data_IF_620818167765
#
_entry.id   IF_620818167765
#
_cell.length_a   1.000
_cell.length_b   1.000
_cell.length_c   1.000
_cell.angle_alpha   90.00
_cell.angle_beta   90.00
_cell.angle_gamma   90.00
#
_symmetry.space_group_name_H-M   'P 1'
#
loop_
_entity.id
_entity.type
_entity.pdbx_description
1 polymer ?
#
# COMPACT_ATOMS: atom_id res chain seq x y z
N UNK A 1 8.63 -1.89 -5.68
CA UNK A 1 9.66 -0.38 -4.97
C UNK A 1 10.92 -0.31 -5.77
N UNK A 2 11.47 0.83 -6.39
CA UNK A 2 12.51 0.60 -6.70
C UNK A 2 13.63 0.30 -5.69
N UNK A 3 15.55 0.07 -5.91
CA UNK A 3 16.23 -0.81 -4.99
C UNK A 3 16.52 0.74 -4.27
N UNK A 4 16.58 1.86 -4.96
CA UNK A 4 16.55 3.28 -3.96
C UNK A 4 15.49 3.59 -3.29
N UNK A 5 14.66 3.46 -3.51
CA UNK A 5 13.39 4.26 -2.56
C UNK A 5 13.48 3.28 -1.08
N UNK A 6 13.55 1.70 -1.82
CA UNK A 6 13.60 0.13 -0.46
C UNK A 6 14.81 0.70 0.74
N UNK A 7 16.14 1.31 0.09
CA UNK A 7 17.35 1.69 0.74
C UNK A 7 17.12 2.86 1.60
N UNK A 8 16.14 4.03 1.23
CA UNK A 8 15.66 5.22 1.65
C UNK A 8 14.72 4.49 3.12
N UNK A 9 13.96 3.54 2.50
CA UNK A 9 13.19 3.26 3.65
C UNK A 9 13.38 2.64 5.15
N UNK A 10 14.38 1.89 4.36
CA UNK A 10 15.33 1.32 5.52
C UNK A 10 15.70 1.81 5.96
N UNK A 11 16.65 2.95 5.65
CA UNK A 11 17.50 4.01 6.63
C UNK A 11 17.07 4.58 7.36
N UNK A 12 15.70 5.36 6.99
CA UNK A 12 14.69 5.93 7.63
C UNK A 12 14.19 5.23 8.73
N UNK A 13 13.94 4.63 8.47
CA UNK A 13 13.33 3.07 9.61
C UNK A 13 14.26 2.97 10.61
N UNK A 14 15.60 2.58 10.24
CA UNK A 14 16.70 2.08 11.34
C UNK A 14 16.86 3.25 11.92
N UNK A 15 16.74 4.68 11.56
CA UNK A 15 16.96 5.84 12.16
C UNK A 15 16.03 5.93 13.28
N UNK A 16 14.97 5.70 13.25
CA UNK A 16 13.49 5.76 13.98
C UNK A 16 14.12 4.75 15.06
N UNK A 17 14.02 3.27 14.77
CA UNK A 17 14.89 2.42 15.65
C UNK A 17 16.02 2.69 16.64
N UNK A 18 16.66 3.28 15.83
CA UNK A 18 17.83 3.83 16.75
C UNK A 18 17.51 4.75 17.82
N UNK A 19 16.58 5.67 17.75
CA UNK A 19 16.43 6.79 18.71
C UNK A 19 15.50 6.05 19.17
N UNK A 20 14.32 5.02 18.98
CA UNK A 20 13.80 4.23 19.93
C UNK A 20 14.50 3.37 21.25
N UNK A 21 15.78 2.97 20.64
CA UNK A 21 16.83 2.14 21.47
C UNK A 21 17.66 3.09 22.73
N UNK A 22 17.88 4.27 21.76
CA UNK A 22 18.61 5.11 22.73
C UNK A 22 17.71 5.79 23.90
N UNK A 23 16.18 5.92 23.65
CA UNK A 23 15.40 6.31 24.59
C UNK A 23 14.81 5.62 25.50
N UNK A 24 15.22 4.12 25.15
CA UNK A 24 15.50 3.30 25.80
C UNK A 24 16.43 2.71 27.28
N UNK A 25 17.78 3.11 26.33
CA UNK A 25 18.79 3.12 27.23
C UNK A 25 18.47 4.82 28.46
N UNK A 26 18.20 5.90 27.51
CA UNK A 26 18.24 7.00 28.30
C UNK A 26 16.91 6.71 29.84
N UNK A 27 15.90 5.93 29.22
CA UNK A 27 14.90 5.60 30.49
C UNK A 27 15.81 4.60 31.48
N UNK A 28 16.98 3.79 31.05
CA UNK A 28 17.56 2.84 32.06
C UNK A 28 18.95 4.07 33.10
N UNK A 29 19.32 4.86 32.89
CA UNK A 29 19.89 5.84 33.80
C UNK A 29 19.58 6.27 34.71
N UNK A 30 19.73 6.30 35.96
CA UNK A 30 19.43 6.79 37.01
C UNK A 30 18.83 7.71 36.97
N UNK A 31 19.55 8.54 36.39
CA UNK A 31 19.01 9.96 36.19
C UNK A 31 18.75 10.42 34.92
N UNK A 32 17.49 11.22 34.11
CA UNK A 32 17.42 11.10 32.54
C UNK A 32 16.79 12.59 32.88
N UNK A 33 17.64 13.08 32.11
CA UNK A 33 16.73 14.83 31.43
C UNK A 33 15.67 15.10 30.54
N UNK A 34 14.69 16.07 30.57
CA UNK A 34 13.29 15.77 29.55
C UNK A 34 13.95 16.23 28.20
N UNK A 35 15.36 16.77 27.74
CA UNK A 35 16.49 17.18 27.20
C UNK A 35 16.44 16.39 26.41
N UNK A 36 16.95 15.00 27.11
CA UNK A 36 17.51 13.83 26.16
C UNK A 36 16.30 13.17 26.09
N UNK A 37 14.70 13.09 26.53
CA UNK A 37 13.72 12.51 25.53
C UNK A 37 13.02 13.05 24.52
N UNK A 38 13.38 14.69 24.75
CA UNK A 38 12.39 15.40 23.34
C UNK A 38 13.85 15.36 22.06
N UNK A 39 15.13 15.44 22.71
CA UNK A 39 16.02 14.70 21.50
C UNK A 39 15.96 13.48 21.19
N UNK A 40 15.59 12.39 21.53
CA UNK A 40 15.28 11.17 21.03
C UNK A 40 13.87 11.09 20.10
N UNK A 41 13.11 12.08 20.61
CA UNK A 41 11.48 12.01 19.77
C UNK A 41 11.68 12.83 18.61
N UNK A 42 12.24 14.15 18.61
CA UNK A 42 12.75 15.05 17.69
C UNK A 42 13.53 14.07 16.63
N UNK A 43 14.43 13.73 17.32
CA UNK A 43 15.34 12.55 15.83
C UNK A 43 14.14 11.97 15.73
N UNK A 44 13.32 10.65 16.12
CA UNK A 44 12.83 10.10 15.06
C UNK A 44 11.99 10.94 14.27
N UNK A 45 11.07 11.52 14.84
CA UNK A 45 10.23 12.55 13.86
C UNK A 45 10.94 12.99 12.37
N UNK A 46 12.03 13.48 12.37
CA UNK A 46 12.46 13.48 11.12
C UNK A 46 13.33 12.86 10.57
N UNK A 47 13.37 11.46 11.02
CA UNK A 47 13.12 10.32 10.21
C UNK A 47 11.69 9.37 9.81
N UNK A 48 10.92 9.86 10.71
CA UNK A 48 9.19 9.76 10.54
C UNK A 48 8.71 10.67 9.10
N UNK A 49 9.11 12.21 9.11
CA UNK A 49 8.64 12.41 8.49
C UNK A 49 9.15 12.21 6.72
N UNK A 50 10.12 11.50 6.65
CA UNK A 50 11.12 10.76 5.13
C UNK A 50 10.63 9.43 5.20
N UNK A 51 9.71 8.68 5.85
CA UNK A 51 9.49 7.70 5.46
C UNK A 51 8.54 7.30 4.08
N UNK A 52 9.24 6.67 3.05
CA UNK A 52 8.24 6.63 1.99
C UNK A 52 6.94 5.97 2.66
N UNK A 53 5.43 6.22 2.34
CA UNK A 53 4.37 6.08 3.27
C UNK A 53 4.23 4.84 2.64
N UNK A 54 5.10 3.34 2.96
CA UNK A 54 4.80 2.12 3.02
C UNK A 54 3.11 1.40 4.17
N UNK A 55 3.24 2.47 4.85
CA UNK A 55 1.89 1.79 5.85
C UNK A 55 1.87 3.35 6.52
N UNK A 56 0.46 4.00 5.72
CA UNK A 56 -0.16 5.59 5.82
C UNK A 56 -0.49 5.30 7.58
N UNK A 57 -1.32 3.97 8.07
CA UNK A 57 -1.92 3.67 9.15
C UNK A 57 -0.53 3.48 10.77
N UNK A 58 0.37 2.75 10.29
CA UNK A 58 1.40 2.43 10.63
C UNK A 58 2.58 4.18 11.02
N UNK A 59 2.88 4.61 10.06
CA UNK A 59 2.79 5.76 9.76
C UNK A 59 2.41 7.00 10.43
N UNK A 60 1.23 7.05 10.51
CA UNK A 60 0.55 8.13 11.17
C UNK A 60 0.07 8.00 12.82
N UNK A 61 -0.10 6.54 13.18
CA UNK A 61 0.01 6.01 14.58
C UNK A 61 1.65 6.73 15.14
N UNK A 62 2.52 6.02 14.41
CA UNK A 62 4.12 6.52 15.05
C UNK A 62 4.40 7.94 15.33
N UNK A 63 3.76 8.21 14.05
CA UNK A 63 3.73 10.04 14.04
C UNK A 63 3.10 11.00 15.32
N UNK A 64 1.87 10.63 15.24
CA UNK A 64 1.01 10.95 16.29
C UNK A 64 1.56 10.48 18.07
N UNK A 65 1.74 9.33 17.79
CA UNK A 65 2.40 9.20 19.09
C UNK A 65 3.61 10.20 19.66
N UNK A 66 4.57 9.96 18.64
CA UNK A 66 5.81 10.66 18.57
C UNK A 66 5.51 12.23 19.17
N UNK A 67 4.35 13.01 18.03
CA UNK A 67 4.08 14.10 18.30
C UNK A 67 3.57 14.22 19.73
N UNK A 68 2.85 13.71 19.97
CA UNK A 68 1.97 13.63 21.62
C UNK A 68 3.14 13.48 22.41
N UNK A 69 4.08 12.79 22.44
CA UNK A 69 5.18 13.34 23.44
C UNK A 69 6.28 14.13 23.55
N UNK A 70 6.15 14.58 21.98
CA UNK A 70 7.12 16.43 22.04
C UNK A 70 6.47 17.33 22.58
N UNK A 71 4.91 17.06 22.19
CA UNK A 71 4.52 18.46 22.54
C UNK A 71 3.54 18.41 24.68
N UNK A 72 4.12 17.04 25.10
CA UNK A 72 3.58 16.66 26.47
C UNK A 72 5.34 17.04 27.20
N UNK A 73 6.64 16.79 26.89
CA UNK A 73 7.34 17.65 26.77
C UNK A 73 7.87 18.79 26.98
N UNK A 74 7.88 19.34 26.22
CA UNK A 74 7.62 20.67 26.19
C UNK A 74 7.36 21.39 26.77
N UNK A 75 5.70 21.11 27.56
CA UNK A 75 5.20 21.81 28.30
C UNK A 75 5.79 21.85 29.89
N UNK A 76 7.19 21.09 29.99
CA UNK A 76 7.68 21.01 31.56
C UNK A 76 8.97 22.14 31.51
N UNK A 77 8.98 22.63 30.22
CA UNK A 77 9.59 24.56 30.62
C UNK A 77 11.23 23.90 30.56
N UNK A 78 11.63 23.68 31.54
CA UNK A 78 13.33 23.15 31.44
C UNK A 78 13.85 21.96 31.21
N UNK A 79 14.44 22.07 29.16
CA UNK A 79 14.84 20.70 29.50
C UNK A 79 15.57 19.96 29.86
N UNK A 80 16.49 21.04 31.30
CA UNK A 80 17.56 20.40 31.85
C UNK A 80 16.90 19.53 33.41
N UNK A 81 15.37 19.80 33.36
CA UNK A 81 14.77 19.34 34.41
C UNK A 81 15.09 17.54 34.35
N UNK A 82 15.54 16.96 35.76
CA UNK A 82 15.31 15.23 35.55
C UNK A 82 13.32 15.38 35.45
N UNK A 83 13.44 13.89 34.49
CA UNK A 83 12.38 13.23 34.45
C UNK A 83 11.68 12.48 35.61
N UNK A 84 10.59 12.96 36.00
CA UNK A 84 9.59 12.59 36.82
C UNK A 84 9.59 10.84 37.01
N UNK A 85 9.80 10.51 38.14
CA UNK A 85 9.57 8.67 38.03
C UNK A 85 8.18 8.16 37.45
N UNK A 86 7.02 8.99 37.52
CA UNK A 86 5.99 8.16 36.91
C UNK A 86 6.02 8.16 35.52
N UNK A 87 6.53 9.83 34.64
CA UNK A 87 6.97 9.67 33.48
C UNK A 87 7.60 8.62 32.42
N UNK A 88 8.43 8.09 33.51
CA UNK A 88 9.73 7.56 33.28
C UNK A 88 9.19 6.28 32.90
N UNK A 89 7.48 5.73 33.80
CA UNK A 89 7.03 4.46 33.75
C UNK A 89 6.45 4.73 31.96
N UNK A 90 5.56 5.57 32.45
CA UNK A 90 4.89 6.13 31.17
C UNK A 90 5.34 5.77 29.68
N UNK A 91 6.77 6.22 29.52
CA UNK A 91 8.05 6.21 28.59
C UNK A 91 8.18 4.94 28.04
N UNK A 92 8.21 4.11 29.08
CA UNK A 92 9.23 2.67 29.25
C UNK A 92 8.07 1.82 28.19
N UNK A 93 6.28 1.66 28.65
CA UNK A 93 5.42 1.74 28.31
C UNK A 93 5.29 2.17 25.98
N UNK A 94 5.40 3.29 26.59
CA UNK A 94 5.96 3.93 25.12
C UNK A 94 6.63 3.62 24.47
N UNK A 95 8.29 3.25 24.59
CA UNK A 95 8.87 2.75 23.80
C UNK A 95 8.55 1.23 22.81
N UNK A 96 8.19 0.58 24.17
CA UNK A 96 7.51 -1.00 23.72
C UNK A 96 6.52 -0.83 22.13
N UNK A 97 5.42 0.29 22.26
CA UNK A 97 4.43 0.28 21.47
C UNK A 97 4.82 0.98 20.20
N UNK A 98 6.10 2.19 20.49
CA UNK A 98 6.86 2.61 19.04
C UNK A 98 7.57 0.82 18.50
N UNK A 99 8.29 0.50 19.38
CA UNK A 99 8.77 -0.69 18.43
C UNK A 99 8.03 -1.62 18.04
N UNK A 100 6.81 -2.15 18.40
CA UNK A 100 5.83 -2.82 17.60
C UNK A 100 5.73 -2.23 16.09
N UNK A 101 5.04 -0.87 16.44
CA UNK A 101 4.79 0.12 15.11
C UNK A 101 6.18 -0.26 14.20
N UNK A 102 6.92 -0.15 14.83
CA UNK A 102 8.88 -0.02 13.69
C UNK A 102 8.73 -0.97 13.53
N UNK A 103 8.29 -2.07 14.28
CA UNK A 103 8.46 -3.60 13.52
C UNK A 103 7.69 -4.33 12.66
N UNK A 104 6.54 -3.94 12.89
CA UNK A 104 5.27 -3.81 11.52
C UNK A 104 5.49 -3.04 10.62
N UNK A 105 6.11 -1.96 10.09
CA UNK A 105 6.79 -1.36 9.32
C UNK A 105 8.10 -1.90 8.68
N UNK A 106 8.99 -2.74 9.75
CA UNK A 106 10.00 -3.53 8.53
C UNK A 106 9.49 -4.91 8.05
N UNK A 107 8.55 -5.33 9.26
CA UNK A 107 7.96 -6.34 8.34
C UNK A 107 7.15 -6.18 6.66
N UNK A 108 6.41 -5.14 6.73
CA UNK A 108 5.75 -4.40 5.69
C UNK A 108 6.83 -3.68 4.23
N UNK A 109 7.78 -3.79 5.07
CA UNK A 109 9.47 -3.32 4.08
C UNK A 109 9.35 -4.52 3.85
N UNK A 110 9.76 -5.57 4.02
CA UNK A 110 10.22 -6.59 3.57
C UNK A 110 9.44 -7.14 2.62
N UNK A 111 8.29 -7.32 3.04
CA UNK A 111 7.11 -8.17 2.14
C UNK A 111 6.61 -7.36 0.99
N UNK A 112 7.12 -6.09 0.54
CA UNK A 112 7.54 -4.92 -0.39
C UNK A 112 8.16 -5.58 -1.55
N UNK A 113 9.41 -6.36 -1.05
CA UNK A 113 10.54 -7.05 -2.48
C UNK A 113 10.32 -8.36 -1.97
N UNK A 114 9.34 -8.97 -1.86
CA UNK A 114 9.45 -10.90 -2.16
C UNK A 114 8.92 -10.89 -2.88
N UNK A 115 9.06 -11.86 -3.97
CA UNK A 115 8.58 -12.80 -4.87
C UNK A 115 6.61 -12.78 -4.58
N UNK A 116 5.96 -12.36 -5.33
CA UNK A 116 4.49 -12.47 -5.23
C UNK A 116 4.14 -13.88 -5.84
N UNK A 117 4.73 -14.43 -6.87
CA UNK A 117 4.17 -15.82 -7.36
C UNK A 117 3.57 -17.26 -5.87
N UNK A 118 4.06 -16.56 -4.99
CA UNK A 118 3.50 -17.91 -4.21
C UNK A 118 2.38 -16.94 -3.51
N UNK A 119 1.80 -15.52 -3.50
CA UNK A 119 0.81 -15.07 -2.88
C UNK A 119 -0.66 -15.88 -3.55
N UNK A 120 -1.48 -15.94 -2.61
CA UNK A 120 -2.81 -16.44 -2.65
C UNK A 120 -3.48 -15.44 -2.80
N UNK A 121 -4.53 -15.32 -4.05
CA UNK A 121 -5.67 -14.32 -4.31
C UNK A 121 -6.82 -15.27 -3.49
N UNK A 122 -7.20 -14.69 -2.18
CA UNK A 122 -8.41 -15.20 -2.09
C UNK A 122 -9.54 -14.58 -2.95
N UNK A 123 -11.02 -15.72 -3.36
CA UNK A 123 -12.09 -16.18 -3.96
C UNK A 123 -13.15 -15.67 -2.84
N UNK A 124 -13.06 -14.25 -2.34
CA UNK A 124 -13.77 -14.29 -0.84
C UNK A 124 -14.67 -12.79 -1.43
N UNK A 125 -16.00 -13.03 -0.14
CA UNK A 125 -16.22 -11.95 -0.19
C UNK A 125 -15.38 -10.52 0.55
N UNK A 126 -16.06 -9.35 0.01
CA UNK A 126 -15.21 -7.90 0.69
C UNK A 126 -16.09 -8.03 1.66
N UNK A 127 -15.38 -7.23 3.23
CA UNK A 127 -16.37 -7.20 4.21
C UNK A 127 -16.99 -5.79 4.14
N UNK A 128 -17.01 -4.55 3.13
CA UNK A 128 -17.69 -3.37 2.60
C UNK A 128 -17.65 -3.98 0.85
N UNK A 129 -19.12 -3.37 0.26
CA UNK A 129 -18.76 -2.94 -0.90
C UNK A 129 -18.08 -2.18 -1.67
N UNK A 130 -17.56 -2.11 -2.80
CA UNK A 130 -16.45 -0.96 -3.58
C UNK A 130 -17.25 -1.13 -5.12
N UNK A 131 -17.54 0.71 -4.98
CA UNK A 131 -18.01 0.90 -6.07
C UNK A 131 -16.66 0.98 -7.34
N UNK A 132 -17.05 0.16 -8.45
CA UNK A 132 -16.04 -0.01 -9.33
C UNK A 132 -17.39 1.62 -10.72
N UNK A 133 -16.09 2.52 -10.82
CA UNK A 133 -16.61 3.35 -12.09
C UNK A 133 -15.71 2.76 -13.36
N UNK A 134 -16.18 2.61 -13.90
CA UNK A 134 -16.07 3.02 -15.75
C UNK A 134 -16.41 3.68 -16.85
N UNK A 135 -16.30 4.67 -17.34
CA UNK A 135 -16.52 5.64 -17.94
C UNK A 135 -17.93 5.54 -16.85
N UNK A 136 -18.96 6.21 -17.36
CA UNK A 136 -20.42 6.68 -16.87
C UNK A 136 -20.93 5.02 -16.61
N UNK A 137 -20.36 4.47 -16.46
CA UNK A 137 -21.05 2.97 -15.78
C UNK A 137 -20.33 2.79 -14.05
N UNK A 138 -21.02 2.88 -13.04
CA UNK A 138 -21.09 2.48 -12.13
C UNK A 138 -21.65 1.00 -11.30
N UNK A 139 -20.58 0.97 -10.72
CA UNK A 139 -21.10 -1.15 -10.40
C UNK A 139 -20.39 -1.25 -9.17
N UNK A 140 -21.25 -1.45 -8.02
CA UNK A 140 -20.89 -2.39 -6.89
C UNK A 140 -20.44 -3.67 -6.69
N UNK A 141 -19.07 -3.63 -6.06
CA UNK A 141 -18.05 -4.85 -6.24
C UNK A 141 -18.38 -5.57 -4.43
N UNK A 142 -18.76 -6.84 -4.73
CA UNK A 142 -18.62 -6.98 -3.49
C UNK A 142 -18.01 -8.27 -2.98
N UNK A 143 -17.14 -8.75 -4.06
CA UNK A 143 -16.26 -9.64 -4.00
C UNK A 143 -14.92 -9.39 -5.13
N UNK A 144 -13.86 -10.48 -4.59
CA UNK A 144 -12.79 -10.69 -5.96
C UNK A 144 -12.90 -10.21 -7.09
N UNK A 145 -12.66 -9.88 -7.87
CA UNK A 145 -12.35 -9.77 -9.05
C UNK A 145 -11.57 -9.09 -10.16
N UNK A 146 -11.67 -9.64 -11.52
CA UNK A 146 -10.71 -8.81 -12.25
C UNK A 146 -10.80 -7.88 -13.68
N UNK A 147 -9.90 -6.92 -13.67
CA UNK A 147 -10.43 -6.55 -14.89
C UNK A 147 -9.66 -6.49 -15.65
N UNK A 148 -10.04 -7.16 -17.01
CA UNK A 148 -9.39 -7.35 -17.97
C UNK A 148 -10.04 -6.67 -19.52
N UNK A 149 -9.28 -7.11 -20.75
CA UNK A 149 -9.89 -7.14 -21.95
C UNK A 149 -10.81 -7.79 -22.25
N UNK A 150 -11.82 -7.61 -23.10
CA UNK A 150 -12.68 -8.11 -23.76
C UNK A 150 -12.72 -8.14 -25.29
N UNK A 151 -12.51 -9.21 -26.30
CA UNK A 151 -12.81 -8.94 -27.34
C UNK A 151 -13.86 -8.98 -28.03
N UNK A 152 -14.66 -8.16 -28.87
CA UNK A 152 -15.79 -8.60 -29.57
C UNK A 152 -15.87 -8.18 -31.11
N UNK A 153 -15.32 -9.31 -31.77
CA UNK A 153 -15.40 -9.45 -33.34
C UNK A 153 -13.77 -7.83 -33.10
N UNK A 154 -13.54 -6.76 -34.77
CA UNK A 154 -12.55 -5.81 -34.31
C UNK A 154 -12.90 -4.71 -33.20
N UNK A 155 -13.23 -4.73 -31.99
CA UNK A 155 -13.80 -3.73 -31.32
C UNK A 155 -13.00 -4.34 -29.33
N UNK A 156 -12.55 -3.45 -28.90
CA UNK A 156 -11.70 -4.38 -27.47
C UNK A 156 -12.45 -3.03 -26.75
N UNK A 157 -13.23 -3.74 -25.89
CA UNK A 157 -13.53 -3.39 -24.31
C UNK A 157 -12.81 -3.13 -23.15
N UNK A 158 -13.36 -2.94 -22.07
CA UNK A 158 -13.22 -3.21 -20.64
C UNK A 158 -13.95 -3.99 -20.09
N UNK A 159 -13.54 -4.90 -19.11
CA UNK A 159 -14.63 -5.96 -18.56
C UNK A 159 -13.75 -6.25 -17.43
N UNK A 160 -15.06 -6.14 -16.20
CA UNK A 160 -15.06 -6.43 -14.58
C UNK A 160 -15.31 -8.14 -15.04
N UNK A 161 -14.50 -9.23 -14.55
CA UNK A 161 -14.83 -10.40 -14.60
C UNK A 161 -14.44 -11.18 -12.98
N UNK A 162 -15.93 -12.21 -13.37
CA UNK A 162 -15.79 -12.61 -11.82
C UNK A 162 -14.14 -13.50 -11.57
N UNK A 163 -13.73 -13.21 -10.38
CA UNK A 163 -12.54 -14.07 -9.98
C UNK A 163 -13.10 -15.38 -9.71
N UNK A 164 -12.46 -16.30 -10.14
CA UNK A 164 -13.82 -17.62 -10.50
C UNK A 164 -13.05 -18.90 -9.15
N UNK A 165 -11.94 -18.91 -8.61
CA UNK A 165 -11.45 -19.61 -7.16
C UNK A 165 -10.25 -19.49 -6.67
N UNK A 166 -9.62 -19.69 -5.58
CA UNK A 166 -8.58 -19.02 -4.85
C UNK A 166 -7.35 -19.34 -5.78
N UNK A 167 -6.42 -19.02 -5.94
CA UNK A 167 -5.48 -19.44 -6.43
C UNK A 167 -4.12 -18.49 -6.07
N UNK A 168 -3.03 -19.21 -6.23
CA UNK A 168 -1.83 -18.79 -6.34
C UNK A 168 -1.56 -17.29 -7.24
N UNK A 169 -0.96 -15.94 -7.61
CA UNK A 169 -0.37 -15.78 -8.57
C UNK A 169 0.61 -16.17 -9.61
N UNK A 170 1.16 -17.03 -9.29
CA UNK A 170 1.75 -18.02 -10.64
C UNK A 170 0.98 -18.77 -10.93
N UNK A 171 -0.23 -19.21 -10.61
CA UNK A 171 -1.27 -20.08 -11.43
C UNK A 171 -2.16 -19.10 -12.11
N UNK A 172 -2.02 -17.93 -11.42
CA UNK A 172 -3.21 -16.63 -12.06
C UNK A 172 -2.31 -16.58 -13.49
N UNK A 173 -1.03 -16.09 -13.17
CA UNK A 173 -0.34 -15.84 -14.65
C UNK A 173 -0.54 -16.80 -15.57
N UNK A 174 -0.23 -18.45 -15.17
CA UNK A 174 -0.80 -19.38 -16.07
C UNK A 174 -2.08 -19.34 -16.81
N UNK A 175 -3.20 -18.60 -16.55
CA UNK A 175 -4.44 -18.31 -16.62
C UNK A 175 -4.45 -16.50 -17.62
N UNK A 176 -4.07 -16.15 -17.46
CA UNK A 176 -3.94 -14.56 -18.07
C UNK A 176 -4.58 -14.62 -19.67
N UNK A 177 -3.74 -15.63 -20.29
CA UNK A 177 -3.92 -16.18 -21.33
C UNK A 177 -5.49 -16.46 -22.15
N UNK A 178 -6.00 -17.28 -20.90
CA UNK A 178 -7.37 -17.97 -20.64
C UNK A 178 -8.41 -17.48 -20.73
N UNK A 179 -9.28 -17.21 -21.68
CA UNK A 179 -10.74 -16.12 -21.47
C UNK A 179 -11.68 -16.71 -20.53
N UNK A 180 -11.44 -17.92 -20.99
CA UNK A 180 -13.21 -19.40 -20.76
C UNK A 180 -12.53 -19.16 -19.07
N UNK A 181 -11.68 -19.40 -17.83
CA UNK A 181 -11.97 -19.41 -16.68
C UNK A 181 -12.73 -18.05 -15.98
N UNK A 182 -12.28 -16.76 -16.81
CA UNK A 182 -12.49 -16.05 -15.86
C UNK A 182 -14.31 -14.96 -16.71
N UNK A 183 -15.53 -14.97 -16.18
CA UNK A 183 -16.61 -14.83 -16.76
C UNK A 183 -17.22 -13.68 -16.84
N UNK A 184 -17.05 -12.76 -18.03
CA UNK A 184 -17.64 -11.38 -18.00
C UNK A 184 -18.77 -11.45 -16.92
N UNK A 185 -18.54 -10.03 -15.93
CA UNK A 185 -19.62 -9.81 -15.03
C UNK A 185 -20.15 -8.44 -15.75
N UNK A 186 -19.36 -7.64 -16.39
CA UNK A 186 -19.78 -6.31 -16.73
C UNK A 186 -19.04 -6.31 -17.52
N UNK A 187 -19.01 -4.87 -19.04
CA UNK A 187 -18.58 -4.25 -19.81
C UNK A 187 -18.65 -2.98 -20.10
N UNK A 188 -17.57 -2.32 -19.90
CA UNK A 188 -17.68 -1.33 -20.58
C UNK A 188 -18.54 -0.93 -21.66
N UNK A 189 -18.78 0.39 -22.10
CA UNK A 189 -20.05 0.78 -23.57
C UNK A 189 -18.58 1.54 -24.44
N UNK A 190 -17.67 1.67 -23.99
CA UNK A 190 -16.43 2.74 -24.18
C UNK A 190 -15.93 1.39 -24.84
N UNK A 191 -15.82 2.00 -26.65
CA UNK A 191 -14.32 0.95 -27.25
C UNK A 191 -13.02 1.76 -26.72
N UNK A 192 -12.22 0.88 -27.06
CA UNK A 192 -10.68 1.56 -26.99
C UNK A 192 -10.34 1.63 -28.14
N UNK A 193 -9.46 2.53 -28.38
CA UNK A 193 -9.14 3.64 -29.13
C UNK A 193 -8.09 2.16 -29.85
N UNK A 194 -7.58 1.96 -30.77
CA UNK A 194 -6.59 0.91 -31.27
C UNK A 194 -5.18 1.90 -31.39
N UNK A 195 -4.06 1.70 -30.56
CA UNK A 195 -3.38 1.19 -31.12
C UNK A 195 -2.21 0.05 -30.95
N UNK A 196 -2.72 -1.06 -31.06
CA UNK A 196 -2.09 -2.86 -30.25
C UNK A 196 -1.37 -2.48 -31.39
N UNK A 197 -0.02 -2.35 -31.51
CA UNK A 197 1.39 -3.00 -32.79
C UNK A 197 1.28 -4.22 -32.08
N UNK A 198 1.45 -5.36 -33.41
CA UNK A 198 0.99 -6.95 -33.18
C UNK A 198 1.94 -7.67 -32.08
N UNK A 199 3.01 -6.60 -31.64
CA UNK A 199 3.41 -6.88 -30.16
C UNK A 199 2.85 -6.78 -28.93
N UNK A 200 1.60 -6.30 -29.10
CA UNK A 200 0.58 -5.89 -27.76
C UNK A 200 -0.42 -6.59 -27.87
N UNK A 201 -0.54 -7.76 -27.94
CA UNK A 201 -1.03 -8.88 -27.88
C UNK A 201 -1.27 -8.85 -25.79
N UNK A 202 -1.65 -7.82 -25.65
CA UNK A 202 -1.65 -7.67 -23.99
C UNK A 202 -2.38 -8.31 -23.63
N UNK A 203 -2.15 -9.39 -22.20
CA UNK A 203 -2.90 -9.86 -21.38
C UNK A 203 -4.51 -9.64 -21.41
N UNK A 204 -5.20 -10.67 -21.23
CA UNK A 204 -6.55 -10.22 -21.56
C UNK A 204 -7.10 -9.83 -20.09
N UNK A 205 -6.17 -10.06 -18.86
CA UNK A 205 -6.23 -9.91 -17.53
C UNK A 205 -5.24 -8.77 -17.23
N UNK A 206 -5.74 -7.50 -16.41
CA UNK A 206 -4.48 -6.46 -16.66
C UNK A 206 -4.53 -6.16 -14.95
N UNK A 207 -5.92 -5.93 -14.07
CA UNK A 207 -5.98 -6.27 -12.48
C UNK A 207 -6.79 -7.16 -11.87
N UNK A 208 -6.35 -7.98 -11.07
CA UNK A 208 -6.96 -8.45 -9.73
C UNK A 208 -6.97 -7.41 -8.42
N UNK A 209 -8.13 -7.52 -7.90
CA UNK A 209 -8.18 -6.61 -6.95
C UNK A 209 -9.25 -7.78 -5.74
N UNK A 210 -8.82 -7.82 -4.49
CA UNK A 210 -9.28 -8.31 -3.44
C UNK A 210 -8.99 -7.93 -2.39
N UNK A 211 -9.33 -8.75 -1.09
CA UNK A 211 -9.55 -8.15 0.40
C UNK A 211 -8.32 -9.08 0.98
N UNK A 212 -7.39 -8.62 1.61
CA UNK A 212 -6.78 -9.74 2.16
C UNK A 212 -7.22 -10.27 3.81
N UNK A 213 -7.69 -9.39 4.31
CA UNK A 213 -8.68 -9.56 5.70
C UNK A 213 -8.26 -8.32 6.43
N UNK A 214 -7.26 -7.88 5.73
CA UNK A 214 -6.62 -6.12 6.61
C UNK A 214 -7.06 -4.68 6.02
N UNK A 215 -7.10 -5.12 4.55
CA UNK A 215 -7.09 -3.97 3.62
C UNK A 215 -7.41 -4.76 2.03
N UNK A 216 -7.67 -3.77 1.18
CA UNK A 216 -7.83 -3.57 0.01
C UNK A 216 -6.58 -3.68 -1.06
N UNK A 217 -5.89 -4.59 -1.75
CA UNK A 217 -5.12 -5.27 -2.42
C UNK A 217 -5.53 -4.85 -4.01
N UNK A 218 -4.62 -4.79 -4.70
CA UNK A 218 -4.69 -4.42 -6.40
C UNK A 218 -3.21 -5.14 -6.40
N UNK A 219 -3.59 -6.14 -7.97
CA UNK A 219 -2.23 -6.18 -8.55
C UNK A 219 -2.45 -6.26 -10.07
N UNK A 220 -1.14 -5.32 -10.44
CA UNK A 220 -0.77 -5.73 -11.66
C UNK A 220 -0.43 -7.13 -12.73
N UNK A 221 -1.27 -7.89 -13.16
CA UNK A 221 -0.53 -8.82 -13.87
C UNK A 221 -0.69 -8.89 -15.33
N UNK A 222 -0.32 -7.10 -15.97
CA UNK A 222 0.06 -7.14 -17.90
C UNK A 222 1.08 -7.25 -17.90
N UNK A 223 1.93 -7.65 -17.01
CA UNK A 223 3.61 -8.39 -16.97
C UNK A 223 4.64 -8.02 -15.88
N UNK A 224 4.20 -7.28 -14.92
CA UNK A 224 5.34 -6.73 -14.24
C UNK A 224 4.56 -7.28 -12.58
N UNK A 225 4.23 -8.41 -12.06
CA UNK A 225 4.06 -8.64 -11.28
C UNK A 225 3.88 -7.66 -10.17
N UNK A 226 3.08 -6.48 -10.20
CA UNK A 226 2.95 -5.63 -9.54
C UNK A 226 1.60 -5.67 -8.24
N UNK A 227 2.01 -6.11 -7.14
CA UNK A 227 0.82 -5.83 -5.84
C UNK A 227 1.32 -4.24 -5.63
N UNK A 228 -0.09 -3.89 -5.10
CA UNK A 228 -0.13 -2.22 -4.88
C UNK A 228 -1.16 -2.15 -3.74
N UNK A 229 -0.24 -1.59 -2.65
CA UNK A 229 -2.13 -1.80 -1.71
C UNK A 229 -2.13 -0.02 -1.82
N UNK A 230 -3.27 0.31 -1.69
CA UNK A 230 -3.72 1.60 -1.95
C UNK A 230 -4.94 2.11 -0.54
N UNK A 231 -4.41 3.32 0.14
CA UNK A 231 -5.25 3.49 1.08
C UNK A 231 -6.78 4.08 0.80
N UNK A 232 -7.64 4.81 1.62
CA UNK A 232 -8.79 5.20 1.29
C UNK A 232 -8.94 7.14 0.49
N UNK A 233 -7.35 7.83 0.71
CA UNK A 233 -6.85 8.54 0.53
C UNK A 233 -6.06 8.86 -0.85
N UNK A 234 -6.17 7.85 -1.54
CA UNK A 234 -5.75 7.88 -2.55
C UNK A 234 -3.71 7.91 -3.35
N UNK A 235 -3.37 7.60 -1.86
CA UNK A 235 -1.75 6.99 -1.85
C UNK A 235 -1.82 5.83 -2.36
N UNK A 236 -0.83 5.04 -3.14
CA UNK A 236 0.04 4.07 -3.36
C UNK A 236 0.84 3.86 -1.95
N UNK A 237 0.04 2.87 -0.97
CA UNK A 237 0.49 2.52 0.17
C UNK A 237 1.83 1.79 0.38
N UNK A 238 2.01 0.56 -0.46
CA UNK A 238 3.06 -0.42 -0.99
C UNK A 238 3.11 -0.85 -2.07
N UNK A 239 4.08 -1.11 -2.74
CA UNK A 239 3.76 -2.43 -3.44
C UNK A 239 4.90 -3.08 -4.15
N UNK A 240 5.18 -3.99 -4.51
CA UNK A 240 6.29 -5.01 -4.91
C UNK A 240 5.87 -4.99 -6.42
N UNK A 241 7.65 -5.41 -7.14
CA UNK A 241 7.40 -5.19 -8.42
C UNK A 241 8.73 -6.52 -8.82
N UNK A 242 8.33 -7.50 -9.03
CA UNK A 242 9.69 -7.89 -10.21
C UNK A 242 10.70 -7.49 -10.96
N UNK A 243 10.02 -6.69 -11.61
CA UNK A 243 11.27 -5.63 -12.84
C UNK A 243 10.82 -4.17 -12.71
N UNK A 244 11.82 -3.72 -12.27
CA UNK A 244 11.84 -2.98 -11.46
C UNK A 244 12.25 -1.81 -12.68
N UNK A 245 12.77 -2.19 -13.71
CA UNK A 245 13.42 -1.47 -15.06
C UNK A 245 11.93 -1.40 -16.36
N UNK A 246 11.28 -2.72 -16.44
CA UNK A 246 10.37 -2.91 -17.00
C UNK A 246 8.99 -1.86 -16.41
N UNK A 247 8.48 -0.75 -17.30
CA UNK A 247 7.37 0.13 -17.23
C UNK A 247 6.40 -0.87 -16.52
N UNK A 248 5.35 -0.04 -15.87
CA UNK A 248 4.17 -0.70 -15.81
C UNK A 248 3.48 -0.43 -16.90
N UNK A 249 3.21 -1.23 -18.24
CA UNK A 249 2.89 -1.45 -19.21
C UNK A 249 1.16 -1.76 -18.81
N UNK A 250 0.51 -1.17 -18.08
CA UNK A 250 -0.80 -1.05 -18.21
C UNK A 250 -1.20 0.32 -19.33
N UNK A 251 -1.80 0.45 -20.10
CA UNK A 251 -2.15 1.74 -21.49
C UNK A 251 -2.84 2.51 -20.54
N UNK A 252 -2.49 3.83 -20.50
CA UNK A 252 -3.84 4.63 -19.92
C UNK A 252 -5.22 4.15 -20.37
N UNK A 253 -6.45 3.92 -19.69
CA UNK A 253 -7.43 3.75 -20.07
C UNK A 253 -7.88 5.37 -20.47
N UNK A 254 -7.73 6.21 -20.88
CA UNK A 254 -8.41 7.09 -20.94
C UNK A 254 -9.54 7.79 -20.07
N UNK A 255 -9.61 9.09 -20.32
CA UNK A 255 -10.31 9.54 -19.01
C UNK A 255 -11.41 8.92 -18.61
N UNK A 256 -12.15 8.06 -20.15
CA UNK A 256 -13.39 7.57 -19.77
C UNK A 256 -13.55 5.89 -19.48
N UNK A 257 -11.90 5.31 -19.07
CA UNK A 257 -12.02 4.18 -18.94
C UNK A 257 -11.20 4.34 -17.80
N UNK A 258 -11.11 5.27 -16.97
CA UNK A 258 -10.34 5.01 -15.14
C UNK A 258 -11.29 4.26 -14.49
N UNK A 259 -10.97 3.60 -14.11
CA UNK A 259 -11.21 2.31 -12.90
C UNK A 259 -11.66 3.19 -11.79
N UNK A 260 -12.14 3.54 -10.97
CA UNK A 260 -12.59 3.80 -9.41
C UNK A 260 -12.75 3.08 -8.70
N UNK A 261 -12.24 2.90 -7.48
CA UNK A 261 -12.53 1.74 -6.64
C UNK A 261 -13.35 2.52 -5.63
N UNK A 262 -14.67 2.93 -5.09
CA UNK A 262 -15.14 3.68 -3.96
C UNK A 262 -15.50 3.06 -3.11
N UNK A 263 -15.38 3.21 -1.83
CA UNK A 263 -15.86 2.26 -0.19
C UNK A 263 -15.28 3.10 0.76
N UNK A 264 -14.80 4.14 0.44
CA UNK A 264 -14.11 5.27 1.74
C UNK A 264 -15.12 6.83 2.16
N UNK A 265 -15.22 6.84 3.19
CA UNK A 265 -15.59 8.07 3.33
C UNK A 265 -15.60 9.10 2.60
N UNK A 266 -14.28 9.12 1.87
CA UNK A 266 -14.76 10.18 0.76
C UNK A 266 -14.31 9.12 -0.80
N UNK A 267 -14.45 9.01 -1.98
CA UNK A 267 -14.76 8.62 -3.51
C UNK A 267 -13.52 8.95 -3.89
N UNK A 268 -12.70 7.76 -3.80
CA UNK A 268 -11.19 7.43 -4.04
C UNK A 268 -11.22 7.01 -5.38
N UNK A 269 -11.11 7.65 -6.67
CA UNK A 269 -10.42 6.99 -7.66
C UNK A 269 -8.92 5.92 -7.42
N UNK A 270 -9.18 4.76 -8.41
CA UNK A 270 -7.66 4.18 -8.28
C UNK A 270 -7.20 4.89 -10.04
N UNK A 271 -6.73 5.76 -10.32
CA UNK A 271 -6.01 5.53 -11.32
C UNK A 271 -4.82 4.97 -11.33
N UNK A 272 -4.85 3.88 -12.45
CA UNK A 272 -3.71 3.52 -12.88
C UNK A 272 -3.00 4.09 -13.37
N UNK A 273 -2.15 4.89 -12.91
CA UNK A 273 -1.11 5.47 -12.95
C UNK A 273 -0.11 5.19 -14.30
N UNK A 274 0.17 5.55 -15.18
CA UNK A 274 1.55 5.46 -16.22
C UNK A 274 2.20 6.92 -15.43
N UNK A 275 3.31 6.78 -15.57
CA UNK A 275 4.30 7.65 -15.59
C UNK A 275 4.55 8.07 -17.21
N UNK A 276 4.88 9.36 -17.27
CA UNK A 276 4.76 9.79 -18.56
C UNK A 276 6.60 9.29 -19.27
#
# INVERSE_FOLDING_TARGET
MDYLTFMKYYFHLTGCFRFAIELQKELLKETTKVGEILGCFSGMNVHIEKLPPLSRKEINELEKKVKDCIEHYKEYGDPRYPLEPKDKGMLQITVIELMEILHSLQVIGVKSIQDPSELIVPAKKFPNKIVVKMGEMKRDMDETFVIGRVSEGDKDYIAIRKFPYEMSFKELMGLVESEDKFKVRYKSDIKLKGRFDEHLRASRIHLVIWHDGSCYRMADVSRTYTIVEIDGDRRRITGYRAYINQPLLTQPLGKQNKIWICGTPDETPVEIFTQI
#
